data_IF_046248070248
#
_entry.id   IF_046248070248
#
_cell.length_a   1.000
_cell.length_b   1.000
_cell.length_c   1.000
_cell.angle_alpha   90.00
_cell.angle_beta   90.00
_cell.angle_gamma   90.00
#
_symmetry.space_group_name_H-M   'P 1'
#
loop_
_entity.id
_entity.type
_entity.pdbx_description
1 polymer ?
#
# COMPACT_ATOMS: atom_id res chain seq x y z
N UNK A 1 -0.89 35.70 -1.15
CA UNK A 1 -1.64 34.61 -1.26
C UNK A 1 -1.45 33.34 -0.19
N UNK A 2 -1.91 33.13 0.41
CA UNK A 2 -1.80 32.04 1.65
C UNK A 2 -1.49 30.77 0.68
N UNK A 3 0.00 30.20 1.64
CA UNK A 3 0.21 28.81 1.38
C UNK A 3 -0.88 27.95 1.62
N UNK A 4 -1.11 26.96 0.44
CA UNK A 4 -1.90 25.62 0.28
C UNK A 4 -1.74 24.96 1.64
N UNK A 5 -2.87 24.74 2.74
CA UNK A 5 -2.40 23.64 3.63
C UNK A 5 -2.16 22.34 2.90
N UNK A 6 -0.65 21.86 3.81
CA UNK A 6 -0.50 20.73 3.74
C UNK A 6 -1.14 19.49 4.31
N UNK A 7 -1.49 18.86 3.33
CA UNK A 7 -2.73 18.19 3.74
C UNK A 7 -2.17 16.52 4.08
N UNK A 8 -2.23 15.92 5.19
CA UNK A 8 -1.19 14.80 5.44
C UNK A 8 -2.51 13.84 5.78
N UNK A 9 -2.36 12.82 4.76
CA UNK A 9 -3.33 11.34 4.52
C UNK A 9 -2.83 9.97 5.61
N UNK A 10 -3.86 9.64 6.16
CA UNK A 10 -3.92 8.33 6.73
C UNK A 10 -5.11 7.63 6.42
N UNK A 11 -4.87 6.62 5.24
CA UNK A 11 -6.42 5.73 5.41
C UNK A 11 -5.85 4.31 4.50
N UNK A 12 -6.01 3.04 5.28
CA UNK A 12 -5.99 1.27 4.82
C UNK A 12 -7.21 1.16 4.95
N UNK A 13 -8.48 1.42 4.45
CA UNK A 13 -9.73 0.57 4.37
C UNK A 13 -10.63 0.34 2.97
N UNK A 14 -11.24 -0.30 2.81
CA UNK A 14 -12.16 -0.19 1.49
C UNK A 14 -13.27 1.25 1.15
N UNK A 15 -12.88 2.04 2.50
CA UNK A 15 -13.75 3.29 2.35
C UNK A 15 -12.41 4.33 1.38
N UNK A 16 -11.45 4.27 0.93
CA UNK A 16 -10.64 5.05 0.39
C UNK A 16 -10.65 5.95 -0.63
N UNK A 17 -11.52 5.80 -1.22
CA UNK A 17 -12.00 6.70 -2.25
C UNK A 17 -12.82 7.71 -1.79
N UNK A 18 -14.04 7.38 -0.66
CA UNK A 18 -14.68 8.26 0.15
C UNK A 18 -13.82 9.55 1.21
N UNK A 19 -13.00 8.82 1.68
CA UNK A 19 -12.29 9.54 2.66
C UNK A 19 -11.07 10.33 1.70
N UNK A 20 -10.69 9.60 0.88
CA UNK A 20 -9.93 11.31 -0.52
C UNK A 20 -10.99 11.92 -0.79
N UNK A 21 -12.32 11.73 -1.30
CA UNK A 21 -13.36 12.73 -1.84
C UNK A 21 -13.60 13.94 -0.37
N UNK A 22 -13.65 12.81 0.97
CA UNK A 22 -14.13 13.96 1.94
C UNK A 22 -13.17 15.07 2.16
N UNK A 23 -11.77 14.34 2.32
CA UNK A 23 -10.71 15.13 2.39
C UNK A 23 -10.69 16.37 1.13
N UNK A 24 -10.76 15.88 0.31
CA UNK A 24 -10.21 16.94 -0.68
C UNK A 24 -11.50 17.74 -1.64
N UNK A 25 -12.66 17.20 -1.48
CA UNK A 25 -13.42 17.81 -1.88
C UNK A 25 -13.82 19.31 -1.89
N UNK A 26 -13.36 20.24 -0.79
CA UNK A 26 -13.36 21.36 -0.23
C UNK A 26 -11.96 22.47 -1.16
N UNK A 27 -10.81 21.27 -1.66
CA UNK A 27 -9.75 21.88 -2.36
C UNK A 27 -10.14 21.68 -4.24
N UNK A 28 -10.45 20.04 -4.08
CA UNK A 28 -10.41 19.93 -5.65
C UNK A 28 -11.51 19.17 -5.92
N UNK A 29 -12.11 19.42 -6.54
CA UNK A 29 -13.14 18.53 -7.97
C UNK A 29 -12.82 18.29 -8.70
N UNK A 30 -12.94 16.39 -8.62
CA UNK A 30 -12.77 16.14 -9.41
C UNK A 30 -14.34 15.46 -10.53
N UNK A 31 -14.04 15.59 -11.42
CA UNK A 31 -15.67 15.70 -12.66
C UNK A 31 -15.32 14.17 -13.54
N UNK A 32 -14.08 13.71 -13.22
CA UNK A 32 -13.86 12.41 -14.61
C UNK A 32 -13.58 11.22 -13.87
N UNK A 33 -12.38 10.54 -14.59
CA UNK A 33 -11.96 9.16 -13.99
C UNK A 33 -11.31 9.47 -13.63
N UNK A 34 -11.15 8.92 -11.95
CA UNK A 34 -10.09 8.69 -10.82
C UNK A 34 -9.63 7.60 -10.19
N UNK A 35 -8.18 7.57 -10.48
CA UNK A 35 -7.59 6.44 -9.63
C UNK A 35 -6.72 6.43 -8.34
N UNK A 36 -6.62 6.09 -7.41
CA UNK A 36 -6.02 5.84 -6.22
C UNK A 36 -5.44 5.07 -5.55
N UNK A 37 -4.21 4.83 -4.98
CA UNK A 37 -3.70 3.85 -4.66
C UNK A 37 -3.57 3.97 -2.95
N UNK A 38 -3.40 2.96 -2.14
CA UNK A 38 -2.89 2.91 -1.04
C UNK A 38 -2.04 1.47 -0.85
N UNK A 39 -0.86 1.66 0.15
CA UNK A 39 -0.04 0.52 0.41
C UNK A 39 -0.21 0.47 2.32
N UNK A 40 -0.18 -1.18 2.50
CA UNK A 40 -0.02 -1.03 3.93
C UNK A 40 0.76 -2.32 4.19
N UNK A 41 1.35 -2.11 5.16
CA UNK A 41 2.34 -3.47 6.12
C UNK A 41 1.79 -4.26 6.90
N UNK A 42 0.99 -5.20 7.03
CA UNK A 42 0.56 -5.75 8.34
C UNK A 42 1.41 -6.79 8.78
N UNK A 43 1.78 -6.67 10.16
CA UNK A 43 2.22 -8.07 10.94
C UNK A 43 1.59 -8.53 11.53
N UNK A 44 1.47 -9.60 11.11
CA UNK A 44 0.27 -10.74 12.47
C UNK A 44 0.33 -10.83 13.60
N UNK A 45 1.55 -10.98 13.86
CA UNK A 45 1.16 -11.03 15.50
C UNK A 45 1.12 -9.80 16.57
N UNK A 46 0.65 -8.39 15.41
CA UNK A 46 0.14 -7.09 16.02
C UNK A 46 -1.49 -7.04 15.75
N UNK A 47 -2.06 -8.19 14.88
CA UNK A 47 -3.53 -8.13 14.63
C UNK A 47 -3.63 -6.86 13.02
N UNK A 48 -2.13 -6.87 11.93
CA UNK A 48 -2.14 -6.69 10.93
C UNK A 48 -1.82 -5.00 10.87
N UNK A 49 -1.01 -4.20 12.66
CA UNK A 49 -0.99 -3.09 12.65
C UNK A 49 0.63 -2.98 12.41
N UNK A 50 1.61 -2.87 11.60
CA UNK A 50 1.14 -0.91 11.17
C UNK A 50 0.06 -0.89 10.07
N UNK A 51 -0.23 -1.78 9.32
CA UNK A 51 -1.25 -1.66 8.32
C UNK A 51 -1.07 -0.08 7.42
N UNK A 52 -2.06 0.37 6.93
CA UNK A 52 -1.68 2.08 7.14
C UNK A 52 -1.37 2.93 7.19
N UNK A 53 -0.93 2.51 8.73
CA UNK A 53 -0.02 3.84 9.15
C UNK A 53 1.74 3.17 8.82
N UNK A 54 1.73 2.43 8.22
CA UNK A 54 3.33 2.26 7.90
C UNK A 54 4.22 3.42 7.59
N UNK A 55 3.65 4.19 6.96
CA UNK A 55 4.14 5.46 6.55
C UNK A 55 4.99 6.60 8.10
N UNK A 56 4.15 6.27 8.76
CA UNK A 56 4.27 7.05 9.99
C UNK A 56 5.35 6.54 11.30
N UNK A 57 5.02 4.70 11.03
CA UNK A 57 5.72 4.20 11.69
C UNK A 57 7.34 4.13 11.10
N UNK A 58 7.53 4.00 9.78
CA UNK A 58 8.80 3.75 8.75
C UNK A 58 9.47 5.53 9.29
N UNK A 59 8.68 6.53 9.15
CA UNK A 59 9.14 8.13 9.22
C UNK A 59 9.52 8.00 10.62
N UNK A 60 9.13 7.79 11.74
CA UNK A 60 9.26 7.56 13.53
C UNK A 60 10.62 6.58 13.67
N UNK A 61 10.38 5.54 13.31
CA UNK A 61 11.62 4.03 14.15
C UNK A 61 12.15 3.40 12.93
N UNK A 62 11.84 3.58 12.12
CA UNK A 62 12.88 3.38 10.90
C UNK A 62 13.18 1.82 10.98
N UNK A 63 13.78 1.20 9.63
CA UNK A 63 13.46 -0.40 9.48
C UNK A 63 14.31 -1.03 10.86
N UNK A 64 15.24 -0.58 11.65
CA UNK A 64 15.54 -1.09 13.23
C UNK A 64 14.05 -1.19 13.90
N UNK A 65 13.49 -0.01 14.23
CA UNK A 65 12.41 0.37 15.16
C UNK A 65 11.49 -0.72 14.46
N UNK A 66 11.01 -1.04 13.04
CA UNK A 66 9.77 -1.32 13.07
C UNK A 66 10.54 -3.61 13.44
N UNK A 67 11.15 -3.65 13.38
CA UNK A 67 11.98 -5.08 13.90
C UNK A 67 11.46 -4.98 14.85
N UNK A 68 12.15 -3.86 15.82
CA UNK A 68 11.97 -4.09 17.51
C UNK A 68 10.33 -3.82 18.22
N UNK A 69 9.80 -4.02 16.86
CA UNK A 69 7.86 -3.95 17.46
C UNK A 69 7.85 -5.49 17.30
N UNK A 70 8.68 -6.12 16.89
CA UNK A 70 8.12 -7.88 16.92
C UNK A 70 9.37 -8.74 17.67
N UNK A 71 9.94 -7.93 18.25
CA UNK A 71 10.90 -9.07 18.93
C UNK A 71 10.39 -9.87 20.42
N UNK A 72 9.46 -9.72 20.70
CA UNK A 72 8.67 -10.16 21.85
C UNK A 72 7.53 -11.38 21.39
N UNK A 73 7.37 -11.21 19.62
CA UNK A 73 6.80 -12.06 19.15
C UNK A 73 7.43 -13.48 18.43
N UNK A 74 7.27 -14.64 18.61
CA UNK A 74 7.45 -15.46 17.75
C UNK A 74 7.06 -15.68 16.27
N UNK A 75 5.72 -15.33 16.03
CA UNK A 75 5.12 -14.59 14.27
C UNK A 75 5.93 -13.68 14.07
N UNK A 76 6.92 -14.11 12.85
CA UNK A 76 7.03 -13.01 12.10
C UNK A 76 6.20 -12.63 10.90
N UNK A 77 5.38 -13.29 10.56
CA UNK A 77 4.52 -13.11 9.26
C UNK A 77 4.30 -11.84 9.13
N UNK A 78 3.52 -11.67 7.87
CA UNK A 78 3.31 -10.12 7.15
C UNK A 78 2.63 -10.12 5.73
N UNK A 79 1.97 -9.51 5.69
CA UNK A 79 1.29 -9.55 4.63
C UNK A 79 1.89 -7.98 4.02
N UNK A 80 2.40 -7.75 2.92
CA UNK A 80 2.54 -6.83 1.76
C UNK A 80 0.95 -6.29 1.08
N UNK A 81 0.52 -5.45 1.71
CA UNK A 81 -1.23 -5.42 0.79
C UNK A 81 -1.16 -3.79 -0.05
N UNK A 82 -1.58 -3.90 -1.10
CA UNK A 82 -2.35 -2.50 -2.16
C UNK A 82 -3.36 -2.57 -2.44
N UNK A 83 -4.26 -1.78 -2.49
CA UNK A 83 -5.56 -1.82 -2.84
C UNK A 83 -5.52 -0.54 -4.21
N UNK A 84 -5.93 -0.33 -5.14
CA UNK A 84 -6.15 0.70 -6.34
C UNK A 84 -7.85 0.54 -5.71
N UNK A 85 -8.02 1.92 -6.09
CA UNK A 85 -9.49 2.40 -5.78
C UNK A 85 -10.10 3.29 -7.00
N UNK A 86 -10.40 2.80 -8.00
CA UNK A 86 -10.78 3.49 -9.41
C UNK A 86 -12.54 4.37 -9.38
N UNK A 87 -12.63 5.23 -9.62
CA UNK A 87 -14.13 5.96 -10.50
C UNK A 87 -14.25 6.29 -11.18
N UNK A 88 -14.99 6.28 -12.31
CA UNK A 88 -15.25 6.59 -13.30
C UNK A 88 -15.42 8.48 -13.84
N UNK A 89 -16.15 8.22 -12.48
CA UNK A 89 -16.70 10.14 -12.26
C UNK A 89 -17.90 9.93 -10.77
N UNK A 90 -18.23 11.40 -10.97
CA UNK A 90 -18.94 11.46 -9.55
C UNK A 90 -20.53 11.08 -9.84
N UNK A 91 -20.70 10.19 -9.10
CA UNK A 91 -22.34 9.62 -8.66
C UNK A 91 -21.88 8.01 -8.68
N UNK A 92 -20.93 7.20 -9.54
CA UNK A 92 -20.28 6.24 -9.37
C UNK A 92 -19.59 5.59 -8.04
N UNK A 93 -20.17 4.30 -7.54
CA UNK A 93 -19.31 3.70 -6.81
C UNK A 93 -17.83 3.07 -6.68
N UNK A 94 -16.69 3.65 -6.15
CA UNK A 94 -15.57 2.96 -6.20
C UNK A 94 -15.81 1.58 -5.84
N UNK A 95 -14.74 0.98 -7.50
CA UNK A 95 -14.27 -0.04 -7.81
C UNK A 95 -12.75 -0.48 -7.04
N UNK A 96 -12.85 -1.42 -6.34
CA UNK A 96 -11.70 -1.91 -5.63
C UNK A 96 -10.93 -3.08 -6.25
N UNK A 97 -9.21 -2.90 -6.20
CA UNK A 97 -8.38 -4.17 -6.45
C UNK A 97 -7.56 -4.11 -5.63
N UNK A 98 -7.70 -4.85 -4.62
CA UNK A 98 -6.93 -5.60 -4.10
C UNK A 98 -5.63 -6.53 -4.01
N UNK A 99 -4.39 -6.51 -4.01
CA UNK A 99 -3.42 -7.39 -4.38
C UNK A 99 -2.50 -7.42 -2.93
N UNK A 100 -1.66 -8.82 -2.40
CA UNK A 100 -1.60 -8.90 -1.17
C UNK A 100 -0.13 -9.71 -1.57
N UNK A 101 0.53 -9.52 -0.99
CA UNK A 101 2.05 -10.59 -0.38
C UNK A 101 2.23 -11.28 0.68
N UNK A 102 2.26 -12.49 0.93
CA UNK A 102 2.68 -12.90 2.44
C UNK A 102 3.88 -13.60 2.49
N UNK A 103 4.84 -12.90 3.30
CA UNK A 103 5.88 -12.66 3.55
C UNK A 103 6.15 -12.62 5.04
N UNK A 104 7.52 -12.52 5.31
CA UNK A 104 7.98 -12.24 7.18
C UNK A 104 8.69 -10.61 7.12
N UNK A 105 8.52 -10.35 8.17
CA UNK A 105 9.86 -9.21 8.88
C UNK A 105 11.08 -9.80 9.27
N UNK A 106 11.84 -9.44 9.07
CA UNK A 106 13.41 -9.68 8.87
C UNK A 106 14.21 -8.82 9.13
N UNK A 107 15.40 -8.58 9.69
CA UNK A 107 16.26 -7.61 10.01
C UNK A 107 16.74 -7.26 8.30
N UNK A 108 16.85 -5.86 8.46
CA UNK A 108 17.28 -4.75 6.93
C UNK A 108 18.05 -5.65 5.93
N UNK A 109 17.94 -5.87 4.96
CA UNK A 109 19.11 -6.59 3.95
C UNK A 109 18.96 -5.34 2.57
N UNK A 110 19.57 -5.05 1.40
CA UNK A 110 19.77 -4.63 0.05
C UNK A 110 19.60 -3.38 0.81
N UNK A 111 19.30 -2.34 -0.35
CA UNK A 111 19.03 -1.04 -0.47
C UNK A 111 18.31 -0.25 0.89
N UNK A 112 18.05 0.65 1.26
CA UNK A 112 17.28 1.45 2.65
C UNK A 112 16.64 2.38 1.56
N UNK A 113 16.83 3.15 0.53
CA UNK A 113 16.23 3.78 -0.36
C UNK A 113 14.77 3.92 -0.55
N UNK A 114 14.19 2.85 -0.51
CA UNK A 114 12.99 2.80 -1.03
C UNK A 114 12.00 2.04 0.67
N UNK A 115 11.09 2.56 1.43
CA UNK A 115 10.37 2.58 2.07
C UNK A 115 10.41 1.46 2.78
N UNK A 116 9.98 0.31 3.40
CA UNK A 116 10.29 -0.50 3.88
C UNK A 116 10.81 -2.54 3.43
N UNK A 117 11.07 -1.81 2.30
CA UNK A 117 11.55 -2.82 1.29
C UNK A 117 12.63 -4.00 2.01
N UNK A 118 13.45 -3.40 2.49
CA UNK A 118 14.80 -3.73 3.12
C UNK A 118 14.60 -4.64 4.82
N UNK A 119 13.10 -4.77 4.26
CA UNK A 119 12.34 -5.77 5.90
C UNK A 119 11.44 -6.31 5.60
N UNK A 120 10.98 -6.75 4.75
CA UNK A 120 9.97 -7.67 4.05
C UNK A 120 10.64 -8.56 3.15
N UNK A 121 10.72 -10.01 3.64
CA UNK A 121 11.05 -11.32 2.68
C UNK A 121 10.18 -12.02 2.14
N UNK A 122 10.14 -12.35 0.79
CA UNK A 122 9.44 -13.00 0.50
C UNK A 122 10.78 -14.11 -0.31
N UNK A 123 10.29 -15.22 0.08
CA UNK A 123 10.94 -16.33 -0.44
C UNK A 123 12.70 -16.30 -0.79
N UNK A 124 13.31 -16.38 0.75
CA UNK A 124 14.15 -16.14 1.15
C UNK A 124 14.84 -15.10 0.37
N UNK A 125 14.35 -13.87 -0.03
CA UNK A 125 14.80 -12.50 -0.39
C UNK A 125 14.20 -11.18 0.01
N UNK A 126 14.61 -10.50 0.50
CA UNK A 126 13.80 -9.00 1.14
C UNK A 126 13.05 -8.62 -0.58
N UNK A 127 12.48 -7.92 -0.45
CA UNK A 127 12.29 -6.86 -1.72
C UNK A 127 12.88 -5.84 -2.19
N UNK A 128 13.88 -5.56 -1.64
CA UNK A 128 15.24 -4.67 -1.54
C UNK A 128 16.05 -5.60 -2.14
N UNK A 129 16.36 -6.34 -1.67
CA UNK A 129 17.01 -7.47 -2.50
C UNK A 129 16.76 -8.37 -3.87
N UNK A 130 15.31 -7.61 -4.20
CA UNK A 130 14.89 -8.06 -5.55
C UNK A 130 15.29 -7.12 -7.13
N UNK A 131 15.39 -7.75 -7.74
CA UNK A 131 15.63 -6.70 -9.28
C UNK A 131 13.96 -6.15 -9.15
N UNK A 132 13.69 -5.18 -9.63
CA UNK A 132 12.77 -4.28 -10.05
C UNK A 132 11.68 -4.88 -10.72
N UNK A 133 11.99 -5.98 -12.14
CA UNK A 133 11.11 -6.70 -12.78
C UNK A 133 10.57 -8.02 -11.85
N UNK A 134 11.35 -8.17 -11.45
CA UNK A 134 11.28 -9.55 -10.75
C UNK A 134 10.19 -9.35 -9.41
N UNK A 135 10.38 -8.19 -8.50
CA UNK A 135 9.53 -7.74 -7.73
C UNK A 135 7.91 -7.71 -8.00
N UNK A 136 8.12 -6.22 -9.41
CA UNK A 136 6.62 -6.77 -9.79
C UNK A 136 5.88 -7.34 -10.17
N UNK A 137 6.26 -8.59 -10.65
CA UNK A 137 5.80 -9.79 -10.57
C UNK A 137 4.83 -10.51 -9.29
N UNK A 138 5.62 -10.20 -8.29
CA UNK A 138 5.14 -11.02 -6.87
C UNK A 138 4.76 -9.98 -6.41
N UNK A 139 4.91 -9.05 -6.25
CA UNK A 139 4.21 -7.68 -5.38
C UNK A 139 3.12 -7.36 -5.20
N UNK A 140 2.21 -6.76 -4.26
CA UNK A 140 0.86 -6.73 -3.66
C UNK A 140 0.81 -5.82 -4.72
N UNK A 141 1.33 -5.03 -5.24
CA UNK A 141 1.28 -3.22 -5.95
C UNK A 141 0.58 -4.26 -7.72
N UNK A 142 1.98 -4.90 -8.05
CA UNK A 142 1.99 -5.30 -9.70
C UNK A 142 0.73 -6.61 -8.99
N UNK A 143 0.12 -7.24 -8.33
CA UNK A 143 -0.89 -8.33 -8.54
C UNK A 143 -2.24 -7.65 -8.29
N UNK A 144 -2.55 -6.21 -7.55
CA UNK A 144 -3.48 -5.14 -7.76
C UNK A 144 -3.61 -4.46 -8.98
N UNK A 145 -2.21 -4.22 -9.35
CA UNK A 145 -2.57 -3.66 -10.36
C UNK A 145 -2.98 -4.45 -12.17
N UNK A 146 -2.71 -6.00 -12.09
CA UNK A 146 -2.78 -7.28 -12.60
C UNK A 146 -4.53 -6.86 -12.90
N UNK A 147 -5.13 -7.19 -11.45
CA UNK A 147 -6.48 -7.04 -11.24
C UNK A 147 -7.61 -5.70 -12.56
N UNK A 148 -6.98 -4.71 -11.78
CA UNK A 148 -7.19 -3.28 -12.66
C UNK A 148 -7.07 -3.70 -14.01
N UNK A 149 -6.06 -3.87 -14.68
CA UNK A 149 -5.65 -4.20 -16.19
C UNK A 149 -6.89 -5.25 -16.65
N UNK A 150 -6.92 -6.34 -16.15
CA UNK A 150 -8.13 -7.16 -15.90
C UNK A 150 -9.44 -6.93 -17.02
N UNK A 151 -9.64 -6.18 -15.90
CA UNK A 151 -11.04 -5.57 -15.75
C UNK A 151 -11.60 -4.42 -16.60
N UNK A 152 -10.24 -3.17 -17.38
CA UNK A 152 -10.33 -3.22 -18.03
C UNK A 152 -10.38 -3.57 -19.51
N UNK A 153 -9.66 -4.75 -19.48
CA UNK A 153 -9.27 -5.56 -20.85
C UNK A 153 -10.90 -6.68 -21.23
N UNK A 154 -12.01 -6.62 -20.17
CA UNK A 154 -13.37 -7.33 -19.90
C UNK A 154 -13.87 -5.77 -20.14
N UNK A 155 -13.85 -4.75 -19.65
CA UNK A 155 -15.16 -3.66 -20.42
C UNK A 155 -15.00 -3.07 -21.85
N UNK A 156 -13.75 -3.72 -22.62
CA UNK A 156 -13.23 -3.36 -23.86
C UNK A 156 -13.75 -4.53 -25.02
N UNK A 157 -14.16 -5.38 -24.15
CA UNK A 157 -14.89 -6.67 -25.09
C UNK A 157 -16.30 -6.30 -25.36
N UNK A 158 -16.64 -5.79 -24.50
CA UNK A 158 -18.50 -5.02 -24.20
C UNK A 158 -18.57 -4.32 -25.28
#
# INVERSE_FOLDING_TARGET
>A
MATPPTVKFITGNANKLREVKAILEPAITIQGPVLVEDTCLCFKALGDLPGPYIKWFMESIGHQGLNNLLVAYEDKSADAVCTFAYSPGPGSEPLLFQGRTRGKIVPPRGPVDFGWDAIFEYNGQTYAEMDKAAKNKISHRGLALAKLQDWFAQQRAE
#
